data_IF_604312257380
#
_entry.id   IF_604312257380
#
_cell.length_a   1.000
_cell.length_b   1.000
_cell.length_c   1.000
_cell.angle_alpha   90.00
_cell.angle_beta   90.00
_cell.angle_gamma   90.00
#
_symmetry.space_group_name_H-M   'P 1'
#
loop_
_entity.id
_entity.type
_entity.pdbx_description
1 polymer ?
#
# COMPACT_ATOMS: atom_id res chain seq x y z
N UNK A 1 10.96 8.45 -8.07
CA UNK A 1 10.52 6.76 -8.92
C UNK A 1 11.70 5.93 -8.08
N UNK A 2 11.62 4.75 -7.59
CA UNK A 2 12.46 3.68 -7.43
C UNK A 2 12.87 2.71 -8.97
N UNK A 3 14.19 2.85 -9.35
CA UNK A 3 14.67 2.13 -10.59
C UNK A 3 14.70 0.59 -9.49
N UNK A 4 14.46 -0.40 -10.56
CA UNK A 4 14.29 -1.98 -10.17
C UNK A 4 15.05 -2.35 -11.59
N UNK A 5 15.96 -3.27 -11.36
CA UNK A 5 16.23 -3.92 -12.10
C UNK A 5 15.86 -5.91 -11.68
N UNK A 6 15.60 -6.33 -12.64
CA UNK A 6 15.05 -7.94 -12.50
C UNK A 6 15.31 -8.83 -13.04
N UNK A 7 15.58 -9.96 -13.42
CA UNK A 7 15.88 -10.79 -14.14
C UNK A 7 14.50 -11.51 -14.53
N UNK A 8 14.80 -12.14 -15.87
CA UNK A 8 13.41 -12.36 -16.53
C UNK A 8 14.07 -13.52 -17.63
N UNK A 9 13.48 -15.24 -17.25
CA UNK A 9 13.63 -15.76 -18.37
C UNK A 9 12.54 -15.28 -19.34
N UNK A 10 13.55 -15.56 -20.89
CA UNK A 10 13.38 -15.25 -22.10
C UNK A 10 11.87 -15.55 -22.57
N UNK A 11 11.44 -16.51 -22.12
CA UNK A 11 10.17 -17.02 -22.56
C UNK A 11 9.03 -16.10 -22.00
N UNK A 12 9.26 -15.69 -20.87
CA UNK A 12 8.37 -15.02 -20.41
C UNK A 12 8.92 -13.50 -20.86
N UNK A 13 10.18 -12.96 -21.55
CA UNK A 13 10.13 -11.78 -21.91
C UNK A 13 9.18 -11.49 -23.01
N UNK A 14 9.24 -12.32 -23.99
CA UNK A 14 8.64 -12.93 -25.24
C UNK A 14 6.93 -12.57 -24.92
N UNK A 15 6.12 -12.91 -24.04
CA UNK A 15 4.83 -13.38 -23.46
C UNK A 15 4.79 -11.88 -23.02
N UNK A 16 5.67 -11.14 -22.73
CA UNK A 16 5.29 -9.36 -22.01
C UNK A 16 5.05 -8.69 -23.08
N UNK A 17 6.33 -9.14 -24.45
CA UNK A 17 6.75 -7.95 -25.27
C UNK A 17 5.24 -8.52 -26.22
N UNK A 18 4.92 -9.30 -26.64
CA UNK A 18 3.46 -9.79 -27.08
C UNK A 18 2.30 -9.24 -26.85
N UNK A 19 2.31 -8.67 -25.43
CA UNK A 19 1.28 -8.59 -24.81
C UNK A 19 1.47 -6.49 -24.77
N UNK A 20 2.38 -6.55 -25.16
CA UNK A 20 3.02 -5.25 -25.04
C UNK A 20 2.52 -4.68 -26.31
N UNK A 21 2.79 -5.08 -27.51
CA UNK A 21 2.66 -5.23 -28.29
C UNK A 21 0.61 -5.26 -28.48
N UNK A 22 0.01 -6.04 -28.48
CA UNK A 22 -1.16 -6.30 -28.48
C UNK A 22 -2.10 -5.12 -27.44
N UNK A 23 -1.51 -4.39 -26.67
CA UNK A 23 -2.39 -3.26 -25.76
C UNK A 23 -2.19 -2.28 -26.16
N UNK A 24 -1.21 -1.98 -27.05
CA UNK A 24 -0.44 -0.45 -27.45
C UNK A 24 0.24 0.19 -26.22
N UNK A 25 0.75 -0.21 -25.75
CA UNK A 25 1.66 0.12 -23.92
C UNK A 25 3.05 -0.23 -23.76
N UNK A 26 3.58 0.28 -23.16
CA UNK A 26 5.21 -0.13 -22.66
C UNK A 26 5.28 -1.30 -22.14
N UNK A 27 6.49 -2.33 -22.15
CA UNK A 27 6.68 -3.31 -21.43
C UNK A 27 6.98 -2.65 -20.06
N UNK A 28 7.30 -1.47 -19.38
CA UNK A 28 7.06 -1.20 -18.02
C UNK A 28 5.20 -0.91 -17.39
N UNK A 29 4.57 -0.69 -18.23
CA UNK A 29 3.26 -0.31 -17.67
C UNK A 29 2.35 -1.76 -17.93
N UNK A 30 2.91 -2.47 -18.74
CA UNK A 30 2.21 -4.47 -18.66
C UNK A 30 2.98 -4.91 -17.05
N UNK A 31 4.18 -4.75 -17.33
CA UNK A 31 4.77 -5.57 -15.85
C UNK A 31 4.19 -4.96 -14.62
N UNK A 32 4.01 -3.49 -14.31
CA UNK A 32 3.30 -2.58 -13.75
C UNK A 32 1.82 -3.40 -13.05
N UNK A 33 0.94 -2.85 -14.28
CA UNK A 33 -0.68 -3.67 -14.11
C UNK A 33 -0.06 -5.24 -13.43
N UNK A 34 0.13 -6.30 -13.76
CA UNK A 34 0.76 -7.51 -13.53
C UNK A 34 1.07 -7.51 -11.98
N UNK A 35 2.46 -6.95 -12.12
CA UNK A 35 2.23 -6.50 -10.27
C UNK A 35 1.44 -6.01 -8.93
N UNK A 36 0.55 -4.99 -9.92
CA UNK A 36 -0.49 -4.49 -9.54
C UNK A 36 -2.13 -5.51 -8.71
N UNK A 37 -2.17 -6.38 -9.95
CA UNK A 37 -3.27 -7.03 -9.43
C UNK A 37 -3.13 -7.96 -9.10
N UNK A 38 -1.78 -8.51 -9.01
CA UNK A 38 -1.53 -10.00 -8.00
C UNK A 38 -0.88 -9.62 -6.28
N UNK A 39 -0.15 -8.20 -6.39
CA UNK A 39 -0.62 -7.40 -4.82
C UNK A 39 -1.75 -7.27 -4.77
N UNK A 40 -2.87 -6.40 -5.47
CA UNK A 40 -4.15 -6.26 -5.01
C UNK A 40 -4.93 -7.50 -4.57
N UNK A 41 -4.56 -8.65 -5.21
CA UNK A 41 -5.28 -10.01 -4.70
C UNK A 41 -4.67 -10.05 -3.51
N UNK A 42 -3.50 -10.11 -2.73
CA UNK A 42 -3.20 -10.28 -1.60
C UNK A 42 -3.76 -9.25 -0.64
N UNK A 43 -4.20 -8.36 -0.81
CA UNK A 43 -4.69 -7.04 0.02
C UNK A 43 -5.95 -6.37 -0.25
N UNK A 44 -7.13 -7.30 -0.52
CA UNK A 44 -8.16 -7.21 -0.11
C UNK A 44 -8.48 -7.20 1.83
N UNK A 45 -7.38 -5.83 1.61
CA UNK A 45 -7.43 -5.38 3.39
C UNK A 45 -9.19 -4.37 3.86
N UNK A 46 -9.95 -4.99 4.36
CA UNK A 46 -11.03 -4.39 4.75
C UNK A 46 -10.43 -2.80 4.76
N UNK A 47 -10.52 -1.85 4.65
CA UNK A 47 -10.28 -0.57 5.51
C UNK A 47 -10.64 0.01 6.59
N UNK A 48 -12.22 -0.72 6.75
CA UNK A 48 -13.19 -0.86 7.92
C UNK A 48 -12.64 -1.74 8.88
N UNK A 49 -11.77 -2.78 8.93
CA UNK A 49 -11.75 -3.69 9.65
C UNK A 49 -9.62 -3.17 10.59
N UNK A 50 -8.94 -2.71 9.68
CA UNK A 50 -7.54 -2.08 10.08
C UNK A 50 -8.11 -0.76 10.33
N UNK A 51 -9.17 0.01 10.43
CA UNK A 51 -9.28 1.15 10.89
C UNK A 51 -9.99 0.75 12.34
N UNK A 52 -11.16 -0.20 12.48
CA UNK A 52 -11.17 -0.65 13.87
C UNK A 52 -10.92 -1.56 14.63
N UNK A 53 -9.36 -2.02 14.01
CA UNK A 53 -8.28 -3.10 14.88
C UNK A 53 -7.47 -2.09 15.53
N UNK A 54 -7.29 -0.62 15.32
CA UNK A 54 -6.58 -0.07 15.57
C UNK A 54 -7.27 1.40 16.58
N UNK A 55 -8.48 0.95 16.54
CA UNK A 55 -9.20 2.08 17.75
C UNK A 55 -9.88 0.82 18.74
N UNK A 56 -9.46 -0.58 18.64
CA UNK A 56 -9.67 -1.26 19.68
C UNK A 56 -8.66 -2.17 20.71
N UNK A 57 -7.48 -1.18 20.35
CA UNK A 57 -6.20 -1.27 20.92
C UNK A 57 -6.91 -0.63 22.64
N UNK A 58 -6.89 -1.31 23.58
CA UNK A 58 -7.93 -1.19 24.87
C UNK A 58 -6.46 0.19 25.50
N UNK A 59 -6.73 1.21 25.56
CA UNK A 59 -6.82 2.47 26.51
C UNK A 59 -8.14 3.20 26.03
N UNK A 60 -8.92 3.44 26.80
CA UNK A 60 -10.09 4.20 27.48
C UNK A 60 -9.63 5.84 27.77
N UNK A 61 -7.68 6.36 27.26
CA UNK A 61 -7.41 7.19 27.56
C UNK A 61 -8.69 8.73 27.53
N UNK A 62 -9.37 9.52 28.25
CA UNK A 62 -10.06 10.30 28.31
C UNK A 62 -8.88 11.36 27.69
N UNK A 63 -8.90 11.66 26.14
CA UNK A 63 -8.52 12.46 25.71
C UNK A 63 -8.67 14.09 26.03
N UNK A 64 -9.48 14.54 26.92
CA UNK A 64 -9.80 15.45 27.10
C UNK A 64 -9.37 16.17 27.93
N UNK A 65 -8.82 15.01 28.95
CA UNK A 65 -8.15 15.02 30.17
C UNK A 65 -6.41 15.51 30.42
N UNK A 66 -6.30 14.29 29.21
CA UNK A 66 -4.84 14.33 28.90
C UNK A 66 -4.34 16.09 28.39
N UNK A 67 -5.18 16.61 27.12
CA UNK A 67 -5.10 18.20 27.05
C UNK A 67 -5.10 19.01 28.00
N UNK A 68 -5.94 19.10 28.98
CA UNK A 68 -6.23 19.91 30.17
C UNK A 68 -4.70 19.61 31.37
N UNK A 69 -4.53 18.39 30.93
CA UNK A 69 -3.63 18.69 32.30
C UNK A 69 -2.32 18.82 31.41
N UNK A 70 -1.92 19.04 30.59
CA UNK A 70 -1.15 19.49 29.52
C UNK A 70 -0.42 20.78 29.44
N UNK A 71 -1.69 21.82 28.92
CA UNK A 71 -1.60 23.25 29.41
C UNK A 71 -1.82 23.50 30.70
N UNK A 72 -1.65 22.79 31.39
CA UNK A 72 -2.04 23.03 33.39
C UNK A 72 -0.58 23.33 33.89
N UNK A 73 0.12 21.92 33.59
CA UNK A 73 1.67 21.82 33.43
C UNK A 73 2.88 22.80 33.16
N UNK A 74 2.38 23.27 32.10
CA UNK A 74 3.10 24.42 30.78
C UNK A 74 3.21 25.96 30.88
N UNK A 75 1.68 26.64 32.09
CA UNK A 75 1.72 28.12 32.30
C UNK A 75 2.51 27.80 33.80
N UNK A 76 3.47 27.83 33.35
CA UNK A 76 4.39 28.60 34.63
C UNK A 76 5.50 29.63 34.09
#
# INVERSE_FOLDING_TARGET
MLRMQIYLPEKLIFGLKTRSIVENVSMSEVIRRCLEEKLSVGKRVDPMKEFVGKLHTKKKTNSVKLISDYYKGNLK
#
